data_IF_280354464868
#
_entry.id   IF_280354464868
#
_cell.length_a   1.000
_cell.length_b   1.000
_cell.length_c   1.000
_cell.angle_alpha   90.00
_cell.angle_beta   90.00
_cell.angle_gamma   90.00
#
_symmetry.space_group_name_H-M   'P 1'
#
loop_
_entity.id
_entity.type
_entity.pdbx_description
1 polymer ?
#
# COMPACT_ATOMS: atom_id res chain seq x y z
N UNK A 1 7.30 -55.76 34.34
CA UNK A 1 7.66 -56.52 33.11
C UNK A 1 6.98 -56.00 31.62
N UNK A 2 7.35 -54.97 30.90
CA UNK A 2 7.51 -54.72 29.63
C UNK A 2 8.45 -54.05 29.13
N UNK A 3 9.09 -54.21 28.52
CA UNK A 3 10.56 -53.46 27.71
C UNK A 3 9.81 -52.81 26.47
N UNK A 4 10.14 -51.48 26.48
CA UNK A 4 9.39 -50.93 25.26
C UNK A 4 10.90 -50.21 24.70
N UNK A 5 11.58 -50.66 23.63
CA UNK A 5 12.92 -50.46 22.70
C UNK A 5 12.74 -48.73 22.42
N UNK A 6 13.42 -48.18 22.81
CA UNK A 6 13.92 -46.98 22.13
C UNK A 6 14.23 -46.96 20.36
N UNK A 7 13.75 -46.50 19.33
CA UNK A 7 14.13 -46.61 18.10
C UNK A 7 15.04 -44.87 17.94
N UNK A 8 16.42 -45.19 17.57
CA UNK A 8 16.80 -43.97 16.47
C UNK A 8 16.36 -43.88 15.30
N UNK A 9 16.38 -42.55 15.34
CA UNK A 9 15.99 -41.89 14.26
C UNK A 9 17.79 -41.74 13.41
N UNK A 10 17.66 -41.85 12.28
CA UNK A 10 18.77 -41.66 11.35
C UNK A 10 19.21 -40.60 10.96
N UNK A 11 20.66 -39.66 10.70
CA UNK A 11 20.79 -38.35 10.75
C UNK A 11 20.78 -38.60 9.40
N UNK A 12 20.15 -37.39 8.45
CA UNK A 12 20.25 -36.87 7.01
C UNK A 12 20.16 -35.45 7.19
N UNK A 13 21.57 -35.08 7.87
CA UNK A 13 21.24 -33.13 7.34
C UNK A 13 23.21 -33.12 6.65
N UNK A 14 23.06 -33.23 5.78
CA UNK A 14 24.54 -32.55 4.49
C UNK A 14 24.51 -32.67 3.36
N UNK A 15 23.43 -32.44 2.67
CA UNK A 15 23.54 -32.01 0.73
C UNK A 15 22.55 -31.50 0.23
N UNK A 16 21.69 -30.22 0.45
CA UNK A 16 21.46 -29.11 0.44
C UNK A 16 22.40 -28.26 -0.45
N UNK A 17 23.62 -27.35 0.45
CA UNK A 17 23.86 -26.35 0.37
C UNK A 17 25.38 -26.41 -0.76
N UNK A 18 25.26 -26.88 -1.56
CA UNK A 18 26.43 -27.26 -3.31
C UNK A 18 25.89 -26.88 -4.28
N UNK A 19 24.58 -26.96 -4.30
CA UNK A 19 23.53 -26.91 -5.34
C UNK A 19 23.59 -25.20 -5.78
N UNK A 20 23.61 -24.30 -5.09
CA UNK A 20 22.87 -22.90 -5.00
C UNK A 20 24.03 -21.90 -5.56
N UNK A 21 25.37 -22.38 -5.55
CA UNK A 21 26.48 -21.82 -5.78
C UNK A 21 27.21 -21.60 -6.98
N UNK A 22 26.87 -22.09 -7.85
CA UNK A 22 27.34 -22.73 -9.62
C UNK A 22 26.13 -22.19 -10.48
N UNK A 23 24.82 -22.09 -9.94
CA UNK A 23 23.67 -21.44 -10.48
C UNK A 23 23.56 -19.65 -11.26
N UNK A 24 25.01 -19.46 -9.86
CA UNK A 24 24.47 -17.79 -9.87
C UNK A 24 25.87 -17.29 -10.77
N UNK A 25 26.80 -17.97 -10.57
CA UNK A 25 28.16 -17.71 -11.42
C UNK A 25 27.70 -17.73 -13.18
N UNK A 26 26.82 -18.39 -13.64
CA UNK A 26 26.91 -18.90 -14.95
C UNK A 26 25.94 -17.69 -15.50
N UNK A 27 24.67 -17.48 -14.56
CA UNK A 27 24.16 -15.68 -15.08
C UNK A 27 24.50 -14.57 -15.22
N UNK A 28 25.48 -14.64 -14.35
CA UNK A 28 26.45 -13.39 -14.56
C UNK A 28 27.63 -13.45 -15.66
N UNK A 29 27.86 -14.27 -16.64
CA UNK A 29 28.53 -14.64 -17.78
C UNK A 29 28.22 -14.26 -19.20
N UNK A 30 27.45 -14.14 -19.36
CA UNK A 30 26.53 -13.94 -20.47
C UNK A 30 25.76 -11.97 -20.99
N UNK A 31 25.75 -11.42 -20.09
CA UNK A 31 25.26 -10.16 -19.81
C UNK A 31 26.43 -9.15 -20.51
N UNK A 32 25.83 -8.67 -21.52
CA UNK A 32 26.61 -7.80 -22.60
C UNK A 32 27.01 -6.49 -21.97
N UNK A 33 28.49 -5.46 -21.79
CA UNK A 33 28.39 -4.28 -21.16
C UNK A 33 27.17 -3.51 -21.14
N UNK A 34 26.35 -3.33 -22.10
CA UNK A 34 25.72 -2.64 -22.72
C UNK A 34 24.33 -3.30 -21.94
N UNK A 35 23.81 -4.43 -21.56
CA UNK A 35 22.91 -4.63 -20.53
C UNK A 35 22.79 -4.29 -19.27
N UNK A 36 24.09 -4.32 -18.92
CA UNK A 36 24.96 -3.96 -17.47
C UNK A 36 24.41 -2.64 -17.86
N UNK A 37 24.68 -1.41 -18.72
CA UNK A 37 24.36 -0.08 -18.39
C UNK A 37 22.66 0.14 -18.05
N UNK A 38 22.04 -0.77 -19.40
CA UNK A 38 20.52 -0.67 -19.29
C UNK A 38 20.10 -0.95 -17.97
N UNK A 39 20.57 -1.83 -17.07
CA UNK A 39 20.03 -2.14 -16.09
C UNK A 39 20.08 -1.37 -14.75
N UNK A 40 20.92 -0.16 -14.81
CA UNK A 40 20.97 0.87 -13.59
C UNK A 40 19.52 1.81 -13.22
N UNK A 41 18.66 1.13 -12.78
CA UNK A 41 16.97 1.80 -12.44
C UNK A 41 17.98 3.17 -12.14
N UNK A 42 16.74 3.74 -12.81
CA UNK A 42 17.43 5.68 -12.21
C UNK A 42 17.62 6.01 -10.94
N UNK A 43 18.21 6.30 -10.45
CA UNK A 43 17.91 6.60 -8.57
C UNK A 43 16.37 7.53 -8.47
N UNK A 44 15.66 6.52 -6.96
CA UNK A 44 14.77 7.36 -7.39
C UNK A 44 14.85 9.19 -6.79
N UNK A 45 13.50 9.94 -7.13
CA UNK A 45 13.42 10.86 -6.91
C UNK A 45 13.49 11.52 -5.82
N UNK A 46 14.65 12.15 -5.03
CA UNK A 46 15.26 12.58 -3.92
C UNK A 46 13.59 13.67 -3.79
N UNK A 47 13.48 13.07 -2.83
CA UNK A 47 11.43 13.79 -2.13
C UNK A 47 11.94 15.17 -1.09
N UNK A 48 12.23 16.53 -1.83
CA UNK A 48 12.07 17.50 -0.81
C UNK A 48 10.56 17.42 -0.43
N UNK A 49 10.57 17.64 1.58
CA UNK A 49 9.18 17.63 2.34
C UNK A 49 9.42 18.55 2.67
N UNK A 50 8.11 19.14 1.59
CA UNK A 50 7.53 20.89 2.23
C UNK A 50 6.66 20.21 3.29
N UNK A 51 6.88 20.87 4.43
CA UNK A 51 5.53 20.71 5.44
C UNK A 51 4.69 21.26 4.76
N UNK A 52 3.67 20.03 5.13
CA UNK A 52 2.25 20.39 3.93
C UNK A 52 1.61 21.17 4.63
N UNK A 53 0.74 21.91 3.89
CA UNK A 53 0.10 23.61 4.36
C UNK A 53 -1.48 22.09 4.55
N UNK A 54 -1.91 22.39 5.56
CA UNK A 54 -2.85 21.53 5.97
C UNK A 54 -4.43 22.13 4.84
N UNK A 55 -4.20 21.09 4.08
CA UNK A 55 -5.13 20.95 3.03
C UNK A 55 -7.01 20.54 3.78
N UNK A 56 -7.15 21.59 3.72
CA UNK A 56 -9.14 22.24 4.37
C UNK A 56 -9.97 20.86 3.69
N UNK A 57 -9.39 20.41 2.29
CA UNK A 57 -10.12 19.52 1.95
C UNK A 57 -9.96 17.64 2.79
N UNK A 58 -8.86 18.02 3.43
CA UNK A 58 -8.75 16.74 4.19
C UNK A 58 -8.82 16.42 5.63
N UNK A 59 -10.34 16.08 6.09
CA UNK A 59 -10.72 16.19 6.99
C UNK A 59 -12.05 14.92 6.91
N UNK A 60 -11.72 13.77 7.90
CA UNK A 60 -12.24 12.74 8.24
C UNK A 60 -13.84 12.61 8.51
N UNK A 61 -14.51 11.92 8.11
CA UNK A 61 -16.24 12.05 8.89
C UNK A 61 -15.69 12.12 10.40
N UNK A 62 -16.84 12.66 11.00
CA UNK A 62 -16.44 12.83 12.35
C UNK A 62 -17.30 11.60 12.77
N UNK A 63 -17.87 11.08 12.54
CA UNK A 63 -18.26 9.78 12.73
C UNK A 63 -17.99 8.83 12.06
N UNK A 64 -17.81 7.24 12.27
CA UNK A 64 -17.78 6.31 12.23
C UNK A 64 -19.21 5.97 10.76
N UNK A 65 -18.99 6.28 9.58
CA UNK A 65 -19.55 5.51 8.26
C UNK A 65 -20.67 4.41 8.91
N UNK A 66 -21.89 4.44 8.75
CA UNK A 66 -22.89 3.14 8.77
C UNK A 66 -22.39 1.98 7.92
N UNK A 67 -22.89 0.85 8.54
CA UNK A 67 -22.39 -0.43 7.80
C UNK A 67 -22.75 -0.93 6.42
N UNK A 68 -24.11 -0.28 6.13
CA UNK A 68 -24.51 -0.09 5.20
C UNK A 68 -23.98 0.93 3.78
N UNK A 69 -23.90 1.91 4.64
CA UNK A 69 -22.88 3.12 4.02
C UNK A 69 -21.02 2.41 3.60
N UNK A 70 -20.86 2.02 3.89
CA UNK A 70 -19.68 0.90 3.61
C UNK A 70 -19.85 0.14 2.99
N UNK A 71 -20.73 -0.86 2.98
CA UNK A 71 -20.83 -2.01 1.91
C UNK A 71 -21.30 -1.44 0.44
N UNK A 72 -22.21 -0.06 0.41
CA UNK A 72 -22.83 0.60 -1.01
C UNK A 72 -21.47 0.87 -1.59
N UNK A 73 -20.45 1.54 -0.42
CA UNK A 73 -19.21 2.28 -1.07
C UNK A 73 -18.35 1.23 -1.75
N UNK A 74 -17.90 -0.11 -0.87
CA UNK A 74 -17.14 -1.24 -1.55
C UNK A 74 -17.47 -1.47 -2.71
N UNK A 75 -19.08 -1.77 -3.10
CA UNK A 75 -19.44 -1.98 -4.42
C UNK A 75 -18.85 -1.79 -5.29
N UNK A 76 -18.89 -0.28 -5.28
CA UNK A 76 -18.62 0.59 -6.43
C UNK A 76 -17.52 1.68 -6.62
N UNK A 77 -16.49 1.43 -5.25
CA UNK A 77 -15.24 1.68 -5.04
C UNK A 77 -14.06 1.34 -6.18
N UNK A 78 -13.52 1.36 -7.17
CA UNK A 78 -12.83 1.07 -8.03
C UNK A 78 -11.44 2.01 -7.88
N UNK A 79 -10.43 1.24 -8.56
CA UNK A 79 -9.33 2.02 -8.74
C UNK A 79 -9.22 2.53 -10.37
N UNK A 80 -8.38 3.28 -10.36
CA UNK A 80 -8.17 3.86 -11.78
C UNK A 80 -6.46 4.13 -12.02
N UNK A 81 -5.98 3.80 -12.29
CA UNK A 81 -4.38 4.28 -12.84
C UNK A 81 -4.27 5.54 -13.19
N UNK A 82 -2.90 6.39 -12.44
CA UNK A 82 -3.14 7.78 -13.18
C UNK A 82 -1.49 8.02 -12.80
N UNK A 83 -0.89 8.42 -14.36
CA UNK A 83 0.46 8.37 -14.31
C UNK A 83 0.99 9.80 -13.90
N UNK A 84 0.29 10.89 -12.97
CA UNK A 84 1.34 11.89 -12.12
C UNK A 84 1.68 10.73 -10.98
N UNK A 85 1.00 9.94 -10.49
CA UNK A 85 1.83 9.22 -9.19
C UNK A 85 2.79 7.86 -9.41
N UNK A 86 3.00 7.90 -10.85
CA UNK A 86 4.41 6.82 -11.15
C UNK A 86 5.33 7.38 -11.72
N UNK A 87 6.56 7.00 -11.39
CA UNK A 87 7.64 7.51 -11.42
C UNK A 87 8.12 6.53 -13.19
N UNK A 88 7.71 5.91 -12.98
CA UNK A 88 8.07 4.95 -14.61
C UNK A 88 6.52 4.79 -15.06
N UNK A 89 5.68 5.64 -15.90
CA UNK A 89 4.65 5.24 -16.35
C UNK A 89 4.54 4.37 -17.43
N UNK A 90 5.38 3.93 -18.08
CA UNK A 90 5.43 3.30 -19.45
C UNK A 90 5.16 1.98 -18.68
N UNK A 91 5.97 1.84 -17.71
CA UNK A 91 5.71 0.22 -17.24
C UNK A 91 4.52 -0.26 -16.64
N UNK A 92 3.16 0.42 -16.81
CA UNK A 92 2.29 0.47 -16.36
C UNK A 92 0.86 0.40 -17.48
N UNK A 93 1.75 0.75 -18.76
CA UNK A 93 1.00 0.91 -20.12
C UNK A 93 0.38 2.29 -19.88
N UNK A 94 0.50 3.17 -19.16
CA UNK A 94 -0.03 4.80 -19.23
C UNK A 94 1.41 5.39 -20.02
N UNK A 95 0.56 6.64 -20.48
CA UNK A 95 1.44 7.63 -21.34
C UNK A 95 2.13 8.54 -20.22
N UNK A 96 3.11 8.61 -20.58
CA UNK A 96 3.52 10.15 -19.60
C UNK A 96 3.21 11.13 -19.15
N UNK A 97 2.70 11.65 -17.93
CA UNK A 97 1.87 12.49 -17.51
C UNK A 97 2.89 14.08 -18.15
N UNK A 98 1.95 14.76 -18.90
CA UNK A 98 2.30 16.13 -19.37
C UNK A 98 1.94 17.28 -18.61
N UNK A 99 2.21 17.63 -17.63
CA UNK A 99 1.61 18.56 -16.57
C UNK A 99 2.84 18.70 -15.75
N UNK A 100 3.27 20.05 -14.96
CA UNK A 100 4.06 20.65 -14.87
C UNK A 100 4.72 19.82 -13.89
N UNK A 101 6.71 20.08 -13.79
CA UNK A 101 6.94 19.23 -13.03
C UNK A 101 6.65 19.67 -11.17
N UNK A 102 5.82 18.87 -10.43
CA UNK A 102 5.28 19.73 -9.66
C UNK A 102 6.05 18.42 -8.37
N UNK A 103 6.37 18.81 -6.89
CA UNK A 103 7.05 17.88 -6.21
C UNK A 103 5.43 16.60 -5.91
N UNK A 104 6.03 15.65 -6.31
CA UNK A 104 5.01 14.65 -6.72
C UNK A 104 5.37 13.58 -5.77
N UNK A 105 4.54 12.56 -5.02
CA UNK A 105 4.90 11.57 -4.13
C UNK A 105 4.24 10.01 -5.41
N UNK A 106 5.86 9.46 -5.46
CA UNK A 106 5.36 8.42 -6.82
C UNK A 106 5.31 7.20 -5.67
N UNK A 107 4.01 6.42 -6.06
CA UNK A 107 3.87 4.98 -5.39
C UNK A 107 5.07 3.68 -5.81
N UNK A 108 5.27 3.63 -7.10
CA UNK A 108 6.52 2.84 -7.50
C UNK A 108 7.74 3.21 -6.82
N UNK A 109 8.44 4.69 -7.12
CA UNK A 109 9.17 4.96 -6.61
C UNK A 109 10.09 5.25 -5.11
N UNK A 110 8.88 5.61 -4.10
CA UNK A 110 8.25 5.61 -2.59
C UNK A 110 8.29 4.45 -1.71
N UNK A 111 7.03 4.24 -1.97
CA UNK A 111 5.84 3.44 -1.95
C UNK A 111 6.93 1.76 -1.87
N UNK A 112 7.32 1.34 -2.98
CA UNK A 112 7.79 -0.08 -3.84
C UNK A 112 6.59 -0.53 -4.47
N UNK A 113 5.53 0.30 -4.55
CA UNK A 113 4.39 -0.09 -5.06
C UNK A 113 4.36 -0.17 -6.91
N UNK A 114 4.81 -1.34 -7.36
CA UNK A 114 5.28 -1.97 -8.58
C UNK A 114 3.71 -2.46 -9.08
N UNK A 115 4.15 -3.07 -10.30
CA UNK A 115 3.34 -3.59 -11.08
C UNK A 115 2.68 -4.61 -10.45
N UNK A 116 3.19 -5.38 -9.98
CA UNK A 116 2.68 -6.67 -8.89
C UNK A 116 2.25 -6.48 -8.12
N UNK A 117 1.63 -4.93 -7.69
CA UNK A 117 0.89 -5.13 -6.32
C UNK A 117 -0.50 -4.62 -6.51
N UNK A 118 -0.69 -4.46 -7.78
CA UNK A 118 -2.24 -3.81 -8.15
C UNK A 118 -2.83 -4.86 -8.34
N UNK A 119 -2.86 -6.45 -7.34
CA UNK A 119 -4.09 -7.11 -7.27
C UNK A 119 -4.12 -7.02 -5.59
N UNK A 120 -3.25 -6.42 -4.93
CA UNK A 120 -3.21 -5.61 -3.52
C UNK A 120 -4.29 -4.42 -3.20
N UNK A 121 -4.57 -3.95 -4.59
CA UNK A 121 -5.56 -2.29 -4.20
C UNK A 121 -6.77 -2.90 -4.19
N UNK A 122 -7.67 -3.92 -4.64
CA UNK A 122 -8.97 -4.23 -3.75
C UNK A 122 -8.75 -4.31 -2.32
N UNK A 123 -8.08 -5.02 -1.56
CA UNK A 123 -7.69 -5.12 -0.43
C UNK A 123 -7.86 -3.84 0.47
N UNK A 124 -6.81 -3.05 -0.49
CA UNK A 124 -6.53 -2.29 0.62
C UNK A 124 -7.66 -0.69 0.53
N UNK A 125 -8.77 -0.91 -0.42
CA UNK A 125 -9.95 -0.13 -0.45
C UNK A 125 -10.77 -0.26 0.44
N UNK A 126 -10.82 -1.91 0.07
CA UNK A 126 -11.56 -2.71 1.19
C UNK A 126 -11.05 -2.26 2.87
N UNK A 127 -10.06 -2.18 3.31
CA UNK A 127 -9.50 -2.01 4.35
C UNK A 127 -9.95 -0.64 4.99
N UNK A 128 -9.28 0.28 3.71
CA UNK A 128 -9.69 1.84 4.04
C UNK A 128 -11.03 2.07 4.67
N UNK A 129 -12.13 1.43 3.82
CA UNK A 129 -13.75 1.67 3.39
C UNK A 129 -14.32 1.22 4.98
N UNK A 130 -13.89 0.24 5.45
CA UNK A 130 -14.41 -0.83 6.10
C UNK A 130 -13.72 0.01 7.39
N UNK A 131 -12.22 0.48 7.89
CA UNK A 131 -11.63 1.16 8.94
C UNK A 131 -12.76 2.80 9.10
N UNK A 132 -13.47 2.87 8.22
CA UNK A 132 -14.42 4.21 8.11
C UNK A 132 -13.06 5.63 7.86
N UNK A 133 -11.91 5.37 6.91
CA UNK A 133 -11.03 6.23 6.65
C UNK A 133 -11.55 6.92 5.56
N UNK A 134 -12.64 7.89 5.13
CA UNK A 134 -13.00 8.35 3.92
C UNK A 134 -12.91 10.18 4.61
N UNK A 135 -13.21 10.79 3.44
CA UNK A 135 -13.78 12.34 3.59
C UNK A 135 -15.04 12.65 4.16
N UNK A 136 -15.07 13.50 5.02
CA UNK A 136 -16.13 14.38 5.04
C UNK A 136 -16.94 15.08 3.69
N UNK A 137 -16.35 14.96 3.02
CA UNK A 137 -16.94 16.06 1.84
C UNK A 137 -16.60 14.73 0.50
N UNK A 138 -17.33 15.16 0.12
CA UNK A 138 -18.22 14.30 -0.98
C UNK A 138 -17.69 15.09 -2.49
N UNK A 139 -17.57 14.16 -3.72
CA UNK A 139 -17.68 14.97 -4.98
C UNK A 139 -18.93 13.37 -5.83
N UNK A 140 -19.84 14.04 -5.91
CA UNK A 140 -21.50 13.68 -6.04
C UNK A 140 -21.79 12.76 -5.08
N UNK A 141 -22.05 11.55 -4.93
CA UNK A 141 -22.19 10.69 -4.06
C UNK A 141 -21.19 9.40 -2.97
N UNK A 142 -19.72 10.38 -3.29
CA UNK A 142 -18.52 9.38 -3.22
C UNK A 142 -18.14 10.30 -2.53
N UNK A 143 -16.89 9.76 -1.19
CA UNK A 143 -16.49 10.49 -0.99
C UNK A 143 -14.78 11.01 -1.68
N UNK A 144 -15.26 12.31 -1.43
CA UNK A 144 -13.57 12.84 -2.31
C UNK A 144 -12.46 12.24 -1.68
N UNK A 145 -12.11 11.73 -0.56
CA UNK A 145 -11.21 11.50 -0.34
C UNK A 145 -11.12 9.90 0.22
N UNK A 146 -10.36 9.07 0.14
CA UNK A 146 -10.37 7.43 1.07
C UNK A 146 -8.73 7.80 1.88
N UNK A 147 -8.18 7.07 2.42
CA UNK A 147 -7.01 6.23 3.12
C UNK A 147 -7.33 5.13 3.55
N UNK A 148 -5.86 4.74 3.36
CA UNK A 148 -6.10 2.94 3.60
C UNK A 148 -4.43 2.96 4.03
N UNK A 149 -4.10 1.60 5.09
CA UNK A 149 -2.64 1.47 5.30
C UNK A 149 -2.29 -0.04 4.81
N UNK A 150 -1.20 0.20 4.02
CA UNK A 150 -0.62 -1.43 3.84
C UNK A 150 0.20 -2.10 4.82
N UNK A 151 0.56 -3.31 4.33
CA UNK A 151 1.59 -3.91 5.64
C UNK A 151 2.82 -3.79 5.99
N UNK A 152 3.61 -2.46 4.53
CA UNK A 152 5.05 -1.96 4.78
C UNK A 152 4.89 -0.79 5.35
N UNK A 153 3.67 -0.12 6.50
CA UNK A 153 3.49 0.75 6.97
C UNK A 153 3.18 1.83 6.25
N UNK A 154 3.31 2.09 4.93
CA UNK A 154 2.49 3.20 4.02
C UNK A 154 1.12 3.56 3.97
N UNK A 155 0.95 5.18 4.71
CA UNK A 155 -0.51 5.22 4.32
C UNK A 155 -0.90 6.18 2.61
N UNK A 156 -1.46 5.65 2.28
CA UNK A 156 -1.97 5.78 0.99
C UNK A 156 -3.57 6.94 1.15
N UNK A 157 -3.11 8.06 0.65
CA UNK A 157 -4.54 8.83 -0.05
C UNK A 157 -5.11 8.61 -1.46
N UNK A 158 -6.63 8.20 -1.45
CA UNK A 158 -6.79 7.93 -2.50
C UNK A 158 -7.74 9.30 -3.09
N UNK A 159 -7.84 9.35 -4.00
CA UNK A 159 -8.06 11.09 -4.85
C UNK A 159 -9.86 10.26 -5.60
N UNK A 160 -10.94 10.77 -5.58
CA UNK A 160 -11.52 10.19 -6.61
C UNK A 160 -11.17 11.22 -7.79
N UNK A 161 -11.44 10.33 -9.09
CA UNK A 161 -10.92 11.07 -10.48
C UNK A 161 -12.71 10.90 -11.34
N UNK A 162 -13.28 9.81 -11.04
CA UNK A 162 -14.16 9.95 -11.57
C UNK A 162 -15.75 9.50 -11.04
N UNK A 163 -15.79 10.69 -10.15
CA UNK A 163 -16.90 11.04 -9.23
C UNK A 163 -18.49 9.67 -9.39
N UNK A 164 -18.93 9.68 -10.91
CA UNK A 164 -20.02 8.76 -11.22
C UNK A 164 -19.77 7.21 -11.01
N UNK A 165 -18.44 7.20 -11.31
CA UNK A 165 -17.98 5.57 -11.36
C UNK A 165 -17.64 5.19 -10.02
N UNK A 166 -17.48 5.82 -8.87
CA UNK A 166 -16.24 5.74 -7.78
C UNK A 166 -15.33 5.63 -7.92
N UNK A 167 -14.51 6.04 -8.89
CA UNK A 167 -13.23 5.50 -9.50
C UNK A 167 -11.86 6.56 -8.31
N UNK A 168 -10.92 6.18 -8.03
CA UNK A 168 -9.64 6.47 -7.11
C UNK A 168 -8.39 6.29 -7.97
N UNK A 169 -7.60 7.39 -7.61
CA UNK A 169 -6.06 7.09 -7.90
C UNK A 169 -5.51 7.17 -6.43
N UNK A 170 -4.16 6.61 -6.26
CA UNK A 170 -3.52 6.56 -4.66
C UNK A 170 -2.43 7.00 -4.99
N UNK A 171 -1.82 7.75 -4.09
CA UNK A 171 -0.39 7.87 -3.75
C UNK A 171 0.20 8.06 -2.60
N UNK A 172 0.97 7.83 -2.04
CA UNK A 172 1.48 7.42 -0.92
C UNK A 172 1.43 8.99 0.06
N UNK A 173 0.95 8.85 1.64
CA UNK A 173 1.56 9.88 2.20
C UNK A 173 2.84 9.95 2.68
N UNK A 174 3.65 11.47 2.48
CA UNK A 174 4.98 11.42 3.01
C UNK A 174 5.14 11.32 4.93
N UNK A 175 6.30 10.42 4.93
CA UNK A 175 6.91 10.70 6.61
C UNK A 175 6.69 12.10 6.58
N UNK A 176 6.42 13.01 8.23
CA UNK A 176 6.03 14.20 8.48
C UNK A 176 4.83 14.90 8.18
N UNK A 177 3.90 14.21 7.03
CA UNK A 177 2.84 14.94 7.62
C UNK A 177 1.78 14.60 8.17
N UNK A 178 1.28 15.73 8.59
CA UNK A 178 0.51 16.01 10.26
C UNK A 178 -0.66 14.95 10.27
N UNK A 179 -1.25 15.00 8.76
CA UNK A 179 -2.62 14.44 8.59
C UNK A 179 -2.59 12.75 8.70
N UNK A 180 -1.32 12.08 8.78
CA UNK A 180 -1.17 10.91 8.80
C UNK A 180 -1.35 10.38 10.10
N UNK A 181 -1.05 11.22 10.96
CA UNK A 181 -1.83 10.92 12.84
C UNK A 181 -3.31 10.99 12.90
N UNK A 182 -3.95 11.53 12.49
CA UNK A 182 -5.08 11.73 12.15
C UNK A 182 -6.42 10.73 11.55
N UNK A 183 -5.27 10.05 10.51
CA UNK A 183 -5.65 8.57 9.87
C UNK A 183 -5.20 7.25 10.98
N UNK A 184 -4.40 7.30 11.35
CA UNK A 184 -4.02 6.20 12.47
C UNK A 184 -4.75 6.39 13.57
N UNK A 185 -5.36 7.57 14.36
CA UNK A 185 -5.78 7.38 15.39
C UNK A 185 -7.35 7.11 14.79
N UNK A 186 -7.88 7.12 14.00
CA UNK A 186 -9.11 6.71 13.52
C UNK A 186 -9.03 5.04 13.38
N UNK A 187 -8.14 4.70 12.35
CA UNK A 187 -7.38 3.55 12.16
C UNK A 187 -7.65 2.61 13.17
N UNK A 188 -6.73 3.10 14.60
CA UNK A 188 -7.00 2.46 15.59
C UNK A 188 -8.15 2.39 16.48
N UNK A 189 -8.70 3.80 16.67
CA UNK A 189 -9.90 3.32 17.03
C UNK A 189 -10.86 2.72 16.73
N UNK A 190 -11.36 2.27 15.13
CA UNK A 190 -12.04 1.30 14.55
C UNK A 190 -11.38 -0.05 14.79
N UNK A 191 -10.24 -0.34 14.82
CA UNK A 191 -9.42 -2.01 14.63
C UNK A 191 -9.83 -2.15 15.77
N UNK A 192 -9.46 -1.58 17.03
CA UNK A 192 -9.75 -2.07 18.27
C UNK A 192 -11.38 -1.58 19.21
N UNK A 193 -12.19 -1.05 18.61
CA UNK A 193 -13.40 -0.90 19.23
C UNK A 193 -13.91 -1.87 19.04
N UNK A 194 -14.79 -2.22 20.62
CA UNK A 194 -15.59 -3.40 20.67
C UNK A 194 -17.26 -3.46 19.79
N UNK A 195 -17.12 -4.36 19.19
CA UNK A 195 -18.85 -4.61 18.65
C UNK A 195 -19.34 -4.27 17.84
N UNK A 196 -18.57 -3.38 16.76
CA UNK A 196 -19.32 -2.85 15.52
C UNK A 196 -18.88 -3.50 14.77
N UNK A 197 -17.38 -3.90 14.00
CA UNK A 197 -16.48 -4.66 13.02
C UNK A 197 -15.94 -5.31 13.79
N UNK A 198 -16.06 -6.34 13.77
CA UNK A 198 -15.53 -7.60 14.54
C UNK A 198 -13.83 -7.56 13.67
N UNK A 199 -12.79 -7.78 14.40
CA UNK A 199 -11.51 -7.19 13.63
C UNK A 199 -10.88 -8.77 12.53
N UNK A 200 -11.79 -9.41 12.68
CA UNK A 200 -11.57 -10.62 12.08
C UNK A 200 -12.40 -9.99 10.09
N UNK A 201 -13.04 -9.10 10.50
CA UNK A 201 -13.43 -8.73 9.11
C UNK A 201 -12.45 -7.24 8.36
N UNK A 202 -11.69 -7.10 8.81
CA UNK A 202 -10.27 -6.22 8.28
C UNK A 202 -8.85 -6.70 8.44
N UNK A 203 -8.73 -8.06 7.35
CA UNK A 203 -7.84 -8.93 7.29
C UNK A 203 -6.32 -8.25 6.83
N UNK A 204 -5.21 -7.66 7.89
CA UNK A 204 -4.38 -7.22 8.32
C UNK A 204 -4.28 -6.22 8.29
N UNK A 205 -5.55 -5.53 9.28
CA UNK A 205 -5.64 -4.23 9.73
C UNK A 205 -4.14 -3.61 10.77
N UNK A 206 -4.48 -4.97 11.96
CA UNK A 206 -3.52 -4.17 12.77
C UNK A 206 -2.31 -4.65 12.58
N UNK A 207 -2.07 -5.45 11.86
CA UNK A 207 -0.24 -5.17 11.14
C UNK A 207 0.38 -4.10 10.47
N UNK A 208 -0.73 -3.65 9.50
CA UNK A 208 -0.74 -2.37 9.02
C UNK A 208 -0.73 -1.22 9.81
N UNK A 209 -1.65 -1.40 10.87
CA UNK A 209 -1.67 0.05 12.09
C UNK A 209 -0.38 0.16 12.63
N UNK A 210 0.09 -1.24 13.36
CA UNK A 210 1.32 -1.47 14.29
C UNK A 210 2.87 -0.95 12.87
N UNK A 211 2.63 -1.27 11.69
CA UNK A 211 3.95 -0.82 10.79
C UNK A 211 3.68 0.88 10.66
N UNK A 212 2.74 1.03 9.58
CA UNK A 212 2.53 2.53 10.27
C UNK A 212 2.93 3.63 11.37
N UNK A 213 1.94 2.77 12.67
CA UNK A 213 2.68 3.79 13.67
C UNK A 213 4.42 3.70 14.01
N UNK A 214 4.91 2.59 13.77
CA UNK A 214 6.46 2.58 13.45
C UNK A 214 6.48 3.61 12.56
N UNK A 215 6.46 3.55 11.34
CA UNK A 215 6.83 4.41 10.23
C UNK A 215 6.49 6.19 10.28
N UNK A 216 5.88 6.30 10.88
CA UNK A 216 5.28 7.78 10.81
C UNK A 216 5.85 8.29 12.14
N UNK A 217 6.16 7.54 12.97
CA UNK A 217 7.12 7.92 14.23
C UNK A 217 7.84 9.08 14.43
#
# INVERSE_FOLDING_TARGET
MNDAKAARAPATENFLLASLGEAKAEYCAHQTPDELLMSRKKPAPRIVVRRSRNNAKRSLTASLPSAESRVELLERATYGPYSKHKFNPTAYKLSPYAGQDEERTYCDAHAGFGKDSFERIPKLIERGVRLGLWSDQNDGDNPSLLWTLDESGWIFELRITNSGQAQYHGYPILRGDAFARCVLVRARTVAYAEGEIPVDLVPGAQAAIAAAEAFYR
#
